data_IF_906240587458
#
_entry.id   IF_906240587458
#
_cell.length_a   1.000
_cell.length_b   1.000
_cell.length_c   1.000
_cell.angle_alpha   90.00
_cell.angle_beta   90.00
_cell.angle_gamma   90.00
#
_symmetry.space_group_name_H-M   'P 1'
#
loop_
_entity.id
_entity.type
_entity.pdbx_description
1 polymer ?
#
# COMPACT_ATOMS: atom_id res chain seq x y z
N UNK A 1 -0.52 19.85 19.64
CA UNK A 1 -0.02 18.84 19.98
C UNK A 1 -0.02 18.36 18.78
N UNK A 2 0.71 17.53 17.78
CA UNK A 2 0.65 16.70 16.08
C UNK A 2 -0.37 15.88 16.97
N UNK A 3 -1.07 15.80 15.43
CA UNK A 3 -2.60 14.12 15.88
C UNK A 3 -1.29 12.56 16.37
N UNK A 4 -1.87 12.24 16.97
CA UNK A 4 -1.46 10.77 17.23
C UNK A 4 -1.67 10.10 15.95
N UNK A 5 -0.40 9.52 15.55
CA UNK A 5 0.10 8.68 13.89
C UNK A 5 -0.45 7.04 15.02
N UNK A 6 -1.53 5.89 14.27
CA UNK A 6 -1.71 5.14 14.47
C UNK A 6 -1.03 4.13 13.29
N UNK A 7 -0.69 3.02 13.44
CA UNK A 7 -0.32 2.45 12.02
C UNK A 7 -1.25 0.62 12.44
N UNK A 8 -1.64 0.47 11.49
CA UNK A 8 -2.61 -0.82 11.55
C UNK A 8 -2.19 -2.12 10.26
N UNK A 9 -1.15 -3.05 10.30
CA UNK A 9 -0.71 -3.79 9.26
C UNK A 9 -2.24 -4.51 9.52
N UNK A 10 -3.26 -4.61 7.99
CA UNK A 10 -4.34 -4.95 7.88
C UNK A 10 -3.47 -6.10 7.34
N UNK A 11 -2.60 -6.48 6.40
CA UNK A 11 -1.87 -7.75 5.44
C UNK A 11 -0.78 -7.58 5.22
N UNK A 12 -0.19 -8.47 5.34
CA UNK A 12 1.50 -9.18 5.43
C UNK A 12 1.78 -10.08 4.58
N UNK A 13 1.29 -10.33 3.53
CA UNK A 13 1.49 -11.75 3.24
C UNK A 13 2.33 -11.27 1.71
N UNK A 14 1.98 -11.86 0.57
CA UNK A 14 2.41 -11.94 -0.03
C UNK A 14 1.94 -12.97 -1.57
N UNK A 15 2.33 -13.03 -2.89
CA UNK A 15 1.37 -13.62 -3.84
C UNK A 15 0.86 -14.57 -3.36
N UNK A 16 1.81 -15.69 -2.78
CA UNK A 16 1.39 -17.26 -2.57
C UNK A 16 0.23 -16.99 -1.24
N UNK A 17 -1.02 -17.33 -1.42
CA UNK A 17 -1.64 -17.48 -0.99
C UNK A 17 -1.79 -17.74 0.47
N UNK A 18 -2.27 -17.04 1.93
CA UNK A 18 -2.06 -18.05 3.29
C UNK A 18 -3.59 -17.35 3.92
N UNK A 19 -3.37 -18.60 4.47
CA UNK A 19 -4.88 -18.39 5.88
C UNK A 19 -5.23 -17.36 6.41
N UNK A 20 -3.71 -16.85 7.15
CA UNK A 20 -3.25 -16.31 8.11
C UNK A 20 -3.01 -15.12 7.47
N UNK A 21 -2.80 -14.60 6.37
CA UNK A 21 -1.98 -13.75 5.99
C UNK A 21 -2.77 -12.83 4.47
N UNK A 22 -3.49 -11.94 4.79
CA UNK A 22 -3.70 -11.53 3.85
C UNK A 22 -3.06 -10.52 2.98
N UNK A 23 -3.00 -9.89 1.40
CA UNK A 23 -2.01 -9.37 0.93
C UNK A 23 -1.38 -8.26 1.58
N UNK A 24 -0.53 -7.35 0.99
CA UNK A 24 0.02 -6.50 1.23
C UNK A 24 -0.95 -5.04 1.72
N UNK A 25 -1.14 -4.55 2.75
CA UNK A 25 -1.83 -3.60 2.93
C UNK A 25 -1.68 -3.05 4.09
N UNK A 26 -1.29 -1.94 4.70
CA UNK A 26 -1.15 -0.95 5.97
C UNK A 26 -1.80 0.44 5.74
N UNK A 27 -2.91 0.62 7.05
CA UNK A 27 -3.42 1.47 7.03
C UNK A 27 -2.88 2.49 8.28
N UNK A 28 -3.26 3.88 8.04
CA UNK A 28 -2.36 5.00 8.81
C UNK A 28 -3.44 5.82 9.55
N UNK A 29 -3.86 5.91 10.10
CA UNK A 29 -4.14 6.87 10.45
C UNK A 29 -3.73 8.13 11.23
N UNK A 30 -3.90 9.36 10.69
CA UNK A 30 -3.39 10.93 11.21
C UNK A 30 -4.99 11.54 11.82
N UNK A 31 -4.87 11.43 12.72
CA UNK A 31 -6.17 12.45 13.62
C UNK A 31 -7.42 11.56 12.38
N UNK A 32 -8.19 11.98 12.23
CA UNK A 32 -9.69 11.68 11.74
C UNK A 32 -9.39 10.82 9.93
N UNK A 33 -8.12 11.54 9.72
CA UNK A 33 -7.79 11.11 8.14
C UNK A 33 -7.35 9.44 8.04
N UNK A 34 -7.89 8.73 7.52
CA UNK A 34 -7.62 7.14 7.31
C UNK A 34 -7.08 6.76 6.05
N UNK A 35 -5.49 6.68 5.87
CA UNK A 35 -4.98 6.97 4.77
C UNK A 35 -4.73 5.13 4.64
N UNK A 36 -4.43 4.49 3.30
CA UNK A 36 -4.38 3.26 3.31
C UNK A 36 -3.10 2.90 2.26
N UNK A 37 -1.83 2.34 2.55
CA UNK A 37 -0.95 1.90 1.37
C UNK A 37 -1.36 0.05 1.04
N UNK A 38 -1.42 -0.02 0.09
CA UNK A 38 -1.99 -1.07 -0.85
C UNK A 38 -3.23 -1.48 -0.14
N UNK A 39 -4.06 -2.41 -1.12
CA UNK A 39 -5.47 -3.42 -0.66
C UNK A 39 -5.13 -4.41 -1.53
N UNK A 40 -4.06 -5.24 -1.08
CA UNK A 40 -3.99 -6.62 -1.65
C UNK A 40 -5.16 -7.77 -0.93
N UNK A 41 -5.25 -9.29 -1.21
CA UNK A 41 -6.18 -10.09 -0.97
C UNK A 41 -6.59 -9.89 0.50
N UNK A 42 -7.77 -9.83 0.26
CA UNK A 42 -8.41 -9.72 2.36
C UNK A 42 -8.28 -8.67 3.26
N UNK A 43 -7.71 -7.76 2.46
CA UNK A 43 -7.11 -6.01 3.43
C UNK A 43 -8.53 -5.21 3.36
N UNK A 44 -9.69 -5.35 2.92
CA UNK A 44 -10.83 -5.25 3.62
C UNK A 44 -11.59 -6.10 4.50
N UNK A 45 -11.72 -7.41 4.37
CA UNK A 45 -11.57 -8.51 5.23
C UNK A 45 -11.15 -8.12 6.64
N UNK A 46 -10.00 -8.20 6.56
CA UNK A 46 -8.94 -7.53 7.61
C UNK A 46 -9.25 -6.20 8.59
N UNK A 47 -9.59 -5.00 7.46
CA UNK A 47 -10.01 -3.79 8.05
C UNK A 47 -11.22 -4.03 8.78
N UNK A 48 -12.06 -4.73 8.40
CA UNK A 48 -13.40 -4.80 9.36
C UNK A 48 -13.53 -5.74 10.30
N UNK A 49 -12.52 -6.87 10.35
CA UNK A 49 -12.54 -7.60 11.51
C UNK A 49 -11.46 -7.32 12.79
N UNK A 50 -11.23 -5.54 12.04
CA UNK A 50 -10.30 -4.66 13.03
C UNK A 50 -11.38 -3.69 13.86
N UNK A 51 -12.77 -3.49 12.90
CA UNK A 51 -13.85 -2.59 13.91
C UNK A 51 -13.84 -1.52 12.92
N UNK A 52 -13.00 -1.55 12.18
CA UNK A 52 -12.78 -0.09 12.09
C UNK A 52 -13.85 0.18 10.21
N UNK A 53 -14.13 1.31 10.41
CA UNK A 53 -14.85 1.64 9.68
C UNK A 53 -14.28 2.31 8.18
N UNK A 54 -14.62 1.16 7.04
CA UNK A 54 -14.14 2.03 5.47
C UNK A 54 -14.31 3.38 5.40
N UNK A 55 -15.39 3.92 5.47
CA UNK A 55 -15.97 5.33 5.20
C UNK A 55 -14.59 6.20 5.82
N UNK A 56 -14.59 6.35 6.96
CA UNK A 56 -13.06 6.80 7.66
C UNK A 56 -11.93 6.31 6.75
N UNK A 57 -11.79 5.81 5.77
CA UNK A 57 -10.62 6.49 5.06
C UNK A 57 -10.97 7.25 3.06
N UNK A 58 -10.45 7.73 3.46
CA UNK A 58 -10.40 9.04 2.72
C UNK A 58 -8.77 8.67 1.46
N UNK A 59 -8.35 7.98 1.76
CA UNK A 59 -7.08 7.84 1.00
C UNK A 59 -6.07 6.84 0.51
N UNK A 60 -5.93 6.28 -0.37
CA UNK A 60 -5.04 4.87 -1.44
C UNK A 60 -4.58 5.28 -1.75
N UNK A 61 -3.25 4.91 -1.88
CA UNK A 61 -1.68 4.86 -2.01
C UNK A 61 -1.80 3.62 -2.43
N UNK A 62 -1.16 2.74 -3.76
CA UNK A 62 -0.66 1.43 -4.42
C UNK A 62 0.76 1.93 -4.67
N UNK A 63 1.74 0.94 -4.08
CA UNK A 63 2.96 1.01 -4.07
C UNK A 63 3.33 0.52 -5.44
N UNK A 64 2.58 -0.33 -6.05
CA UNK A 64 2.74 -0.70 -7.59
C UNK A 64 1.57 -1.91 -7.62
N UNK A 65 1.16 -2.26 -9.14
CA UNK A 65 0.17 -2.69 -9.26
C UNK A 65 -0.02 -4.61 -9.51
N UNK A 66 1.44 -5.26 -8.45
CA UNK A 66 1.02 -6.45 -8.53
C UNK A 66 -0.24 -6.71 -7.81
N UNK A 67 -1.08 -8.33 -7.74
CA UNK A 67 -2.64 -8.16 -7.45
C UNK A 67 -1.94 -8.65 -6.01
N UNK A 68 -1.76 -8.90 -5.46
CA UNK A 68 -1.03 -9.06 -3.93
C UNK A 68 -0.94 -7.85 -3.61
N UNK A 69 -0.85 -6.69 -3.92
CA UNK A 69 -1.40 -5.30 -3.56
C UNK A 69 -2.42 -4.35 -3.63
N UNK A 70 -3.22 -5.12 -5.27
CA UNK A 70 -3.99 -4.24 -5.62
C UNK A 70 -5.49 -5.03 -5.46
N UNK A 71 -5.31 -6.34 -5.37
CA UNK A 71 -7.02 -7.03 -6.15
C UNK A 71 -8.38 -7.05 -5.06
N UNK A 72 -8.40 -5.94 -3.87
CA UNK A 72 -8.74 -5.95 -3.07
C UNK A 72 -9.58 -4.57 -3.35
N UNK A 73 -8.69 -3.46 -4.40
CA UNK A 73 -9.07 -2.30 -4.53
C UNK A 73 -10.69 -2.50 -4.84
N UNK A 74 -11.52 -3.40 -5.71
CA UNK A 74 -12.56 -3.21 -6.23
C UNK A 74 -13.64 -3.33 -5.16
N UNK A 75 -13.43 -4.20 -4.62
CA UNK A 75 -14.35 -5.17 -2.90
C UNK A 75 -14.15 -4.27 -1.91
N UNK A 76 -13.22 -3.51 -1.63
CA UNK A 76 -12.87 -1.93 -0.70
C UNK A 76 -13.93 -1.13 -1.31
N UNK A 77 -13.88 -0.81 -2.13
CA UNK A 77 -14.05 0.69 -2.73
C UNK A 77 -16.12 0.41 -2.96
N UNK A 78 -16.42 -0.67 -3.44
CA UNK A 78 -18.24 -1.31 -3.56
C UNK A 78 -18.47 -1.12 -2.07
N UNK A 79 -17.89 -1.94 -1.45
CA UNK A 79 -18.15 -2.14 0.42
C UNK A 79 -18.35 -0.73 0.87
N UNK A 80 -17.09 0.17 0.89
CA UNK A 80 -16.81 1.70 1.60
C UNK A 80 -18.23 2.37 1.19
N UNK A 81 -18.42 2.14 -0.49
CA UNK A 81 -19.43 3.22 -0.89
C UNK A 81 -20.98 2.77 -0.62
N UNK A 82 -21.41 1.28 -0.46
CA UNK A 82 -22.71 1.10 0.06
C UNK A 82 -22.86 1.40 1.73
N UNK A 83 -21.91 1.08 2.41
CA UNK A 83 -21.70 1.70 3.88
C UNK A 83 -21.88 2.66 4.22
N UNK A 84 -21.27 3.99 3.38
CA UNK A 84 -21.45 4.91 3.97
C UNK A 84 -22.95 5.46 3.57
N UNK A 85 -23.41 4.97 3.06
CA UNK A 85 -25.21 5.42 2.42
C UNK A 85 -25.59 6.83 2.05
N UNK A 86 -24.08 7.31 1.25
CA UNK A 86 -24.27 8.86 0.64
C UNK A 86 -23.30 9.79 1.44
N UNK A 87 -22.91 9.47 2.73
CA UNK A 87 -22.26 10.09 3.63
C UNK A 87 -20.58 10.02 3.23
N UNK A 88 -20.41 9.40 2.20
CA UNK A 88 -18.99 9.22 1.73
C UNK A 88 -18.40 10.29 1.72
N UNK A 89 -16.95 10.77 1.19
CA UNK A 89 -16.06 11.55 0.54
C UNK A 89 -15.81 10.98 -0.07
N UNK A 90 -15.17 11.79 -1.23
CA UNK A 90 -14.63 11.67 -2.43
C UNK A 90 -13.40 10.54 -2.47
N UNK A 91 -13.01 9.20 -2.83
CA UNK A 91 -11.82 8.51 -2.03
C UNK A 91 -10.58 8.79 -3.24
N UNK A 92 -9.98 9.36 -2.69
CA UNK A 92 -8.69 9.71 -3.43
C UNK A 92 -7.62 8.84 -3.59
N UNK A 93 -7.14 8.24 -5.05
CA UNK A 93 -6.28 7.16 -5.33
C UNK A 93 -5.59 7.48 -5.81
N UNK A 94 -4.07 6.79 -5.43
CA UNK A 94 -2.35 7.80 -6.31
C UNK A 94 -1.84 6.00 -6.19
N UNK A 95 -0.91 6.52 -6.90
CA UNK A 95 -0.29 4.96 -7.26
C UNK A 95 0.75 5.40 -8.86
N UNK A 96 1.77 4.40 -9.13
CA UNK A 96 2.23 4.69 -10.27
C UNK A 96 0.88 4.26 -11.41
N UNK A 97 1.85 4.81 -13.04
CA UNK A 97 0.92 4.29 -13.62
C UNK A 97 0.65 2.77 -14.06
N UNK A 98 -0.66 2.69 -14.31
CA UNK A 98 -1.73 3.19 -14.61
C UNK A 98 -2.85 3.41 -13.58
N UNK A 99 -2.41 3.51 -12.55
CA UNK A 99 -3.76 4.21 -11.41
C UNK A 99 -5.02 4.64 -11.97
N UNK A 100 -4.60 5.86 -12.79
CA UNK A 100 -6.10 6.73 -12.98
C UNK A 100 -6.88 6.01 -13.98
N UNK A 101 -5.98 4.88 -15.10
CA UNK A 101 -6.83 4.19 -15.60
C UNK A 101 -7.26 2.58 -15.46
N UNK A 102 -6.48 1.82 -13.98
CA UNK A 102 -7.19 1.18 -13.06
C UNK A 102 -8.57 1.65 -13.02
N UNK A 103 -8.82 2.48 -12.13
CA UNK A 103 -9.56 3.17 -11.33
C UNK A 103 -11.21 3.61 -12.52
N UNK A 104 -10.49 3.74 -13.88
CA UNK A 104 -11.78 4.62 -14.12
C UNK A 104 -12.49 2.84 -15.48
N UNK A 105 -11.54 2.06 -15.23
CA UNK A 105 -12.00 0.84 -15.75
C UNK A 105 -12.50 0.23 -15.01
N UNK A 106 -12.65 0.19 -13.81
CA UNK A 106 -13.18 -0.90 -12.46
C UNK A 106 -14.29 0.24 -12.83
N UNK A 107 -14.93 1.22 -12.81
CA UNK A 107 -15.75 2.16 -12.21
C UNK A 107 -16.28 2.87 -12.85
N UNK A 108 -16.02 2.65 -13.98
CA UNK A 108 -17.08 3.72 -15.32
C UNK A 108 -18.13 2.77 -15.44
N UNK A 109 -19.19 3.96 -16.31
CA UNK A 109 -20.64 2.86 -16.62
C UNK A 109 -20.12 1.66 -17.71
N UNK A 110 -19.26 1.77 -18.20
CA UNK A 110 -19.06 0.57 -19.28
C UNK A 110 -17.37 -0.47 -18.38
N UNK A 111 -17.17 0.16 -17.11
CA UNK A 111 -15.88 -0.72 -16.75
C UNK A 111 -16.47 -2.10 -16.01
N UNK A 112 -15.60 -2.72 -15.58
CA UNK A 112 -15.98 -4.00 -14.64
C UNK A 112 -17.23 -3.77 -13.94
N UNK A 113 -17.74 -3.21 -13.03
CA UNK A 113 -18.63 -3.15 -12.22
C UNK A 113 -19.71 -2.05 -12.34
N UNK A 114 -19.59 -1.59 -14.21
CA UNK A 114 -20.66 -1.23 -14.52
C UNK A 114 -22.28 -1.62 -14.55
N UNK A 115 -22.30 -2.92 -14.48
CA UNK A 115 -23.75 -3.39 -14.42
C UNK A 115 -24.16 -3.60 -12.77
N UNK A 116 -23.00 -3.55 -11.99
CA UNK A 116 -23.50 -3.95 -10.85
C UNK A 116 -24.04 -2.22 -10.25
N UNK A 117 -23.04 -1.32 -10.51
CA UNK A 117 -23.56 0.28 -10.32
C UNK A 117 -24.27 0.32 -10.82
N UNK A 118 -25.07 0.39 -12.08
CA UNK A 118 -26.31 0.86 -12.57
C UNK A 118 -27.45 0.53 -12.09
N UNK A 119 -27.34 -1.67 -11.56
CA UNK A 119 -28.30 -1.69 -10.60
C UNK A 119 -28.72 -1.42 -9.24
N UNK A 120 -27.54 -0.73 -8.72
CA UNK A 120 -27.81 -0.26 -7.33
C UNK A 120 -28.35 0.70 -6.98
N UNK A 121 -27.98 1.67 -8.90
CA UNK A 121 -28.29 3.14 -8.31
C UNK A 121 -30.06 3.85 -9.08
N UNK A 122 -30.12 2.12 -9.90
CA UNK A 122 -31.30 2.90 -10.53
C UNK A 122 -32.96 1.87 -9.99
N UNK A 123 -32.41 0.51 -9.29
CA UNK A 123 -33.32 -0.52 -8.98
C UNK A 123 -33.96 -0.11 -8.11
N UNK A 124 -35.85 -0.06 -7.93
CA UNK A 124 -36.38 0.28 -7.17
C UNK A 124 -35.88 -0.27 -6.11
N UNK A 125 -35.69 -1.84 -5.59
CA UNK A 125 -35.24 -2.22 -4.50
C UNK A 125 -34.22 -1.87 -3.55
N UNK A 126 -33.23 -1.85 -4.63
CA UNK A 126 -31.84 -1.10 -4.31
C UNK A 126 -31.66 0.28 -3.24
N UNK A 127 -33.09 0.94 -4.20
CA UNK A 127 -33.15 2.39 -3.75
C UNK A 127 -33.28 2.88 -2.29
N UNK A 128 -35.07 1.82 -2.41
CA UNK A 128 -35.09 1.14 -0.81
C UNK A 128 -34.55 0.71 0.09
N UNK A 129 -33.60 -0.29 -0.45
CA UNK A 129 -32.25 -0.37 0.71
C UNK A 129 -31.58 0.83 1.27
N UNK A 130 -31.21 1.82 0.35
CA UNK A 130 -30.17 2.85 0.63
C UNK A 130 -30.69 3.67 1.62
N UNK A 131 -32.39 4.30 1.27
CA UNK A 131 -32.75 5.04 2.21
C UNK A 131 -33.47 4.16 3.43
N UNK A 132 -33.57 2.65 3.97
CA UNK A 132 -33.65 2.28 4.86
C UNK A 132 -32.45 2.40 5.38
N UNK A 133 -31.25 2.90 4.67
CA UNK A 133 -29.90 3.18 5.88
C UNK A 133 -29.72 4.45 5.75
N UNK A 134 -30.60 4.85 5.90
CA UNK A 134 -30.76 6.83 5.79
C UNK A 134 -29.80 7.42 4.76
N UNK A 135 -29.53 6.60 3.45
CA UNK A 135 -29.16 7.38 2.23
C UNK A 135 -30.11 8.17 1.72
N UNK A 136 -30.00 8.97 1.12
CA UNK A 136 -30.82 10.00 0.20
C UNK A 136 -30.64 9.27 -1.29
N UNK A 137 -32.42 10.06 -1.97
CA UNK A 137 -31.91 10.15 -3.51
C UNK A 137 -31.94 11.05 -4.33
N UNK A 138 -31.14 11.34 -5.59
CA UNK A 138 -30.72 10.40 -6.12
C UNK A 138 -29.35 9.57 -5.17
N UNK A 139 -29.57 7.91 -5.31
CA UNK A 139 -28.10 6.97 -4.82
C UNK A 139 -26.91 7.44 -5.94
N UNK A 140 -26.24 7.90 -5.87
CA UNK A 140 -25.32 8.47 -6.79
C UNK A 140 -24.23 7.40 -6.53
N UNK A 141 -23.83 6.76 -7.69
CA UNK A 141 -22.55 6.34 -7.63
C UNK A 141 -21.42 6.84 -6.97
N UNK A 142 -20.18 5.63 -6.69
CA UNK A 142 -19.22 6.00 -6.09
C UNK A 142 -18.29 7.09 -6.53
N UNK A 143 -17.71 8.14 -5.71
CA UNK A 143 -16.69 9.39 -5.64
C UNK A 143 -15.69 9.25 -5.84
N UNK A 144 -14.81 8.50 -6.57
CA UNK A 144 -13.35 8.41 -7.12
C UNK A 144 -12.57 8.79 -8.15
N UNK A 145 -11.44 9.28 -7.80
CA UNK A 145 -10.32 10.33 -8.03
C UNK A 145 -8.95 9.17 -8.35
N UNK A 146 -8.65 8.45 -9.49
CA UNK A 146 -7.62 8.04 -9.76
C UNK A 146 -6.43 8.83 -10.04
N UNK A 147 -5.50 8.88 -9.68
CA UNK A 147 -4.49 9.73 -10.01
C UNK A 147 -2.84 9.18 -9.86
N UNK A 148 -2.36 9.03 -11.30
CA UNK A 148 -0.80 8.51 -11.61
C UNK A 148 0.19 9.49 -10.79
N UNK A 149 1.15 9.01 -10.37
CA UNK A 149 2.03 9.89 -9.42
C UNK A 149 3.72 9.12 -10.23
N UNK A 150 4.39 9.93 -9.90
CA UNK A 150 6.12 9.72 -10.67
C UNK A 150 6.76 9.97 -9.02
N UNK A 151 8.15 9.17 -9.04
CA UNK A 151 8.73 9.70 -7.59
C UNK A 151 9.59 11.27 -7.82
N UNK A 152 9.37 11.63 -6.21
CA UNK A 152 9.51 12.85 -6.07
C UNK A 152 8.10 13.71 -5.79
N UNK A 153 6.98 13.18 -6.13
CA UNK A 153 5.79 13.60 -5.90
C UNK A 153 5.23 13.93 -4.60
N UNK A 154 4.74 14.84 -4.26
CA UNK A 154 3.69 14.80 -2.90
C UNK A 154 2.22 15.11 -2.60
N UNK A 155 1.65 14.67 -2.12
CA UNK A 155 0.34 15.10 -1.95
C UNK A 155 0.14 15.39 -0.09
N UNK A 156 -0.45 16.37 0.03
CA UNK A 156 -0.87 17.06 1.47
C UNK A 156 -1.98 16.69 1.18
N UNK A 157 -2.39 16.56 2.88
CA UNK A 157 -3.74 16.71 3.44
C UNK A 157 -3.61 17.47 4.91
N UNK A 158 -4.62 17.57 5.67
CA UNK A 158 -4.57 18.62 7.11
C UNK A 158 -3.81 17.57 8.11
N UNK A 159 -2.21 17.92 8.01
CA UNK A 159 -1.45 17.48 9.31
C UNK A 159 -0.71 16.45 8.46
N UNK A 160 -0.85 16.22 7.39
CA UNK A 160 0.15 15.26 6.94
C UNK A 160 0.50 15.72 5.60
N UNK A 161 2.08 14.77 5.07
CA UNK A 161 2.38 14.68 3.39
C UNK A 161 2.76 13.30 3.25
N UNK A 162 2.49 13.14 2.03
CA UNK A 162 2.68 11.52 1.31
C UNK A 162 4.36 12.13 0.62
N UNK A 163 5.23 11.53 0.92
CA UNK A 163 6.20 11.66 -0.90
C UNK A 163 6.27 10.42 -1.24
N UNK A 164 6.06 10.65 -2.50
CA UNK A 164 6.09 8.91 -3.35
C UNK A 164 8.05 9.17 -3.58
N UNK A 165 8.66 8.26 -3.74
CA UNK A 165 9.90 7.63 -3.72
C UNK A 165 9.93 6.81 -4.68
N UNK A 166 11.54 6.92 -5.23
CA UNK A 166 11.41 5.46 -6.18
C UNK A 166 11.85 4.13 -5.58
N UNK A 167 11.27 3.16 -6.27
CA UNK A 167 11.19 2.16 -5.86
C UNK A 167 11.76 1.01 -6.77
N UNK A 168 12.41 -0.14 -6.50
CA UNK A 168 13.06 -0.89 -7.83
C UNK A 168 13.02 -2.89 -8.23
N UNK A 169 12.07 -2.94 -8.34
CA UNK A 169 11.21 -4.06 -8.29
C UNK A 169 11.35 -5.71 -9.61
N UNK A 170 10.40 -4.66 -10.94
CA UNK A 170 10.37 -5.85 -12.09
C UNK A 170 10.37 -4.68 -12.78
N UNK A 171 11.27 -3.56 -13.23
CA UNK A 171 10.80 -2.70 -14.40
C UNK A 171 11.76 -3.68 -15.46
N UNK A 172 11.37 -3.32 -16.75
CA UNK A 172 10.59 -1.70 -16.90
C UNK A 172 9.11 -2.29 -17.14
N UNK A 173 8.73 -3.38 -16.58
CA UNK A 173 7.30 -3.91 -16.64
C UNK A 173 6.35 -3.97 -16.03
N UNK A 174 6.51 -3.22 -14.70
CA UNK A 174 6.33 -2.61 -13.95
C UNK A 174 6.88 -1.37 -13.06
N UNK A 175 6.00 -0.20 -12.82
CA UNK A 175 6.33 0.84 -12.32
C UNK A 175 5.95 0.91 -10.97
N UNK A 176 7.19 1.16 -9.78
CA UNK A 176 6.86 0.84 -8.33
C UNK A 176 7.46 1.91 -7.56
N UNK A 177 6.66 2.51 -6.61
CA UNK A 177 6.61 3.39 -5.51
C UNK A 177 6.91 3.02 -4.16
N UNK A 178 8.10 3.84 -3.41
CA UNK A 178 7.91 3.72 -2.21
C UNK A 178 7.73 4.92 -1.54
N UNK A 179 6.57 5.16 -0.11
CA UNK A 179 6.11 6.53 0.12
C UNK A 179 7.16 6.55 1.82
N UNK A 180 6.72 8.02 1.76
CA UNK A 180 7.33 8.46 3.16
C UNK A 180 6.16 9.26 2.99
N UNK A 181 5.41 8.83 4.81
CA UNK A 181 4.58 10.15 5.25
C UNK A 181 5.22 10.87 6.02
N UNK A 182 4.96 11.59 6.19
CA UNK A 182 5.33 12.81 7.31
C UNK A 182 4.39 13.31 7.88
N UNK A 183 4.47 13.29 9.37
CA UNK A 183 2.82 14.19 10.04
C UNK A 183 3.97 14.60 11.22
N UNK A 184 4.28 16.12 11.38
CA UNK A 184 5.14 17.10 11.87
C UNK A 184 6.13 16.33 12.25
N UNK A 185 6.27 16.28 13.09
CA UNK A 185 8.01 15.44 13.40
C UNK A 185 8.14 14.27 12.84
N UNK A 186 6.98 13.42 12.69
CA UNK A 186 7.24 11.90 12.83
C UNK A 186 7.25 11.42 11.20
N UNK A 187 7.65 10.50 10.83
CA UNK A 187 8.22 10.00 9.72
C UNK A 187 7.63 8.57 9.68
N UNK A 188 6.86 7.73 8.75
CA UNK A 188 6.56 6.45 8.55
C UNK A 188 6.85 5.94 6.93
N UNK A 189 7.52 5.25 6.57
CA UNK A 189 8.21 4.82 5.40
C UNK A 189 7.62 3.00 5.38
N UNK A 190 6.78 3.26 3.87
CA UNK A 190 6.35 2.16 3.57
C UNK A 190 7.32 1.73 2.07
N UNK A 191 8.12 0.86 2.14
CA UNK A 191 8.66 0.56 0.66
C UNK A 191 7.66 -0.11 -0.25
N UNK A 192 6.99 -0.50 -0.08
CA UNK A 192 6.15 -1.66 -1.47
C UNK A 192 7.20 -2.97 -1.26
N UNK A 193 7.19 -3.12 -2.67
CA UNK A 193 8.05 -4.33 -3.09
C UNK A 193 9.83 -3.27 -3.82
N UNK A 194 10.79 -3.60 -3.12
CA UNK A 194 12.17 -3.19 -3.58
C UNK A 194 13.25 -4.06 -3.57
N UNK A 195 14.37 -3.68 -4.28
CA UNK A 195 15.62 -4.36 -3.63
C UNK A 195 16.47 -3.21 -3.47
N UNK A 196 17.58 -3.76 -2.80
CA UNK A 196 18.04 -2.02 -2.10
C UNK A 196 18.29 -1.14 -3.35
N UNK A 197 18.12 -0.08 -2.94
CA UNK A 197 18.28 0.70 -4.06
C UNK A 197 19.29 2.63 -2.70
N UNK A 198 19.89 3.21 -3.16
CA UNK A 198 20.42 4.43 -2.75
C UNK A 198 19.11 5.86 -2.34
N UNK A 199 18.39 5.60 -3.39
CA UNK A 199 16.73 6.42 -3.13
C UNK A 199 15.99 6.07 -1.89
N UNK A 200 16.12 4.55 -1.27
CA UNK A 200 15.24 4.40 -0.46
C UNK A 200 15.53 4.50 0.75
N UNK A 201 17.27 4.24 0.98
CA UNK A 201 17.93 4.90 1.85
C UNK A 201 17.49 6.74 2.32
N UNK A 202 18.04 7.17 1.15
CA UNK A 202 17.88 8.70 1.21
C UNK A 202 16.35 9.28 1.52
N UNK A 203 15.21 8.45 1.23
CA UNK A 203 13.92 8.27 1.20
C UNK A 203 13.46 7.95 3.02
N UNK A 204 13.68 7.28 3.33
CA UNK A 204 14.21 6.37 4.88
C UNK A 204 14.44 7.61 5.69
N UNK A 205 15.96 8.48 5.58
CA UNK A 205 16.44 9.04 6.31
C UNK A 205 15.40 9.93 7.40
N UNK A 206 16.30 9.54 8.96
CA UNK A 206 15.29 10.27 9.82
C UNK A 206 13.68 9.81 10.28
N UNK A 207 13.38 8.73 9.64
CA UNK A 207 11.92 8.23 9.73
C UNK A 207 11.87 7.53 11.12
N UNK A 208 11.14 7.62 11.76
CA UNK A 208 10.76 7.14 13.08
C UNK A 208 9.99 5.50 12.64
N UNK A 209 9.32 5.17 11.82
CA UNK A 209 9.19 3.76 11.35
C UNK A 209 9.66 3.34 9.59
N UNK A 210 10.19 2.55 9.39
CA UNK A 210 10.36 2.02 8.18
C UNK A 210 9.85 0.24 8.29
N UNK A 211 8.83 0.13 7.22
CA UNK A 211 7.72 -0.58 6.65
C UNK A 211 8.64 -1.10 5.63
N UNK A 212 9.09 -2.38 5.49
CA UNK A 212 10.36 -2.88 4.65
C UNK A 212 9.95 -4.31 3.62
N UNK A 213 9.48 -4.72 3.05
CA UNK A 213 9.93 -5.45 1.95
C UNK A 213 10.53 -6.69 2.84
N UNK A 214 10.75 -8.21 3.11
CA UNK A 214 12.11 -8.61 3.58
C UNK A 214 11.23 -10.15 3.23
N UNK A 215 11.33 -10.32 2.23
CA UNK A 215 10.99 -11.84 1.46
C UNK A 215 12.31 -12.81 1.37
N UNK A 216 12.72 -13.96 1.70
CA UNK A 216 13.50 -15.26 1.69
C UNK A 216 13.43 -15.57 0.16
N UNK A 217 14.71 -15.06 -0.71
CA UNK A 217 15.06 -15.25 -1.83
C UNK A 217 15.74 -16.48 -2.30
N UNK A 218 16.37 -17.03 -1.23
CA UNK A 218 17.49 -18.17 -1.23
C UNK A 218 16.79 -18.99 -2.23
N UNK A 219 15.52 -19.64 -2.13
CA UNK A 219 15.08 -20.63 -2.75
C UNK A 219 15.13 -20.41 -4.42
N UNK A 220 15.03 -19.42 -4.58
CA UNK A 220 14.66 -18.71 -5.85
C UNK A 220 16.17 -18.13 -6.77
N UNK A 221 17.16 -17.65 -5.94
CA UNK A 221 18.37 -17.22 -7.02
C UNK A 221 19.78 -18.73 -6.28
N UNK A 222 18.83 -19.51 -5.29
CA UNK A 222 20.06 -20.72 -4.93
C UNK A 222 21.09 -20.39 -4.18
N UNK A 223 21.33 -21.78 -3.27
CA UNK A 223 21.82 -21.36 -1.94
C UNK A 223 23.71 -20.71 -2.57
N UNK A 224 24.25 -19.40 -2.03
CA UNK A 224 25.07 -19.07 -2.31
C UNK A 224 25.04 -17.10 -3.23
N UNK A 225 23.51 -17.43 -3.59
CA UNK A 225 23.18 -15.99 -3.86
C UNK A 225 22.06 -15.19 -2.69
N UNK A 226 22.93 -15.20 -1.52
CA UNK A 226 22.67 -14.90 -0.47
C UNK A 226 21.71 -13.11 -1.22
N UNK A 227 20.96 -13.40 -1.12
CA UNK A 227 20.06 -11.74 -1.00
C UNK A 227 20.25 -10.97 0.05
N UNK A 228 21.12 -10.05 -0.05
CA UNK A 228 22.34 -9.41 1.11
C UNK A 228 22.71 -10.38 1.71
N UNK A 229 24.43 -10.80 1.94
CA UNK A 229 24.81 -10.81 3.13
C UNK A 229 23.97 -10.46 4.29
N UNK A 230 23.28 -11.46 5.36
CA UNK A 230 22.60 -10.71 6.58
C UNK A 230 23.74 -9.45 6.82
N UNK A 231 23.26 -8.60 6.62
CA UNK A 231 23.82 -6.88 7.09
C UNK A 231 22.98 -6.71 8.41
N UNK A 232 23.55 -7.07 9.37
CA UNK A 232 22.73 -6.72 10.73
C UNK A 232 22.90 -5.38 10.86
N UNK A 233 21.41 -4.77 10.38
CA UNK A 233 21.44 -3.46 10.62
C UNK A 233 21.52 -3.49 12.37
N UNK A 234 22.36 -3.30 13.03
CA UNK A 234 22.32 -2.84 14.18
C UNK A 234 21.43 -1.49 14.84
N UNK A 235 20.12 -2.06 14.80
CA UNK A 235 19.48 -1.08 15.66
C UNK A 235 19.91 -0.69 16.95
N UNK A 236 20.37 0.22 16.75
CA UNK A 236 20.79 0.99 18.74
C UNK A 236 19.67 0.80 19.37
N UNK A 237 20.62 0.17 20.36
CA UNK A 237 19.99 -0.36 22.07
C UNK A 237 18.43 0.77 22.17
N UNK A 238 17.83 -0.62 22.34
CA UNK A 238 16.53 0.20 22.81
C UNK A 238 15.35 -0.93 22.84
N UNK A 239 15.59 -1.67 23.88
CA UNK A 239 14.84 -2.47 24.80
C UNK A 239 13.48 -3.19 23.36
N UNK A 240 13.47 -3.98 23.05
CA UNK A 240 12.84 -5.53 22.98
C UNK A 240 13.66 -6.55 21.60
N UNK A 241 13.36 -7.94 22.13
CA UNK A 241 14.37 -9.00 21.30
C UNK A 241 14.04 -9.15 19.96
N UNK A 242 14.41 -8.69 18.99
CA UNK A 242 13.26 -9.07 17.96
C UNK A 242 13.10 -10.79 17.94
N UNK A 243 11.61 -11.18 17.68
CA UNK A 243 11.11 -12.42 17.42
C UNK A 243 11.29 -12.83 16.13
N UNK A 244 12.01 -13.96 15.68
CA UNK A 244 12.14 -14.49 14.74
C UNK A 244 10.63 -14.55 13.88
N UNK A 245 10.30 -13.86 12.73
CA UNK A 245 9.26 -14.69 11.50
C UNK A 245 10.05 -15.05 10.53
N UNK A 246 10.38 -16.74 10.30
CA UNK A 246 10.34 -17.40 9.10
C UNK A 246 9.09 -17.14 8.35
N UNK A 247 9.58 -16.83 7.29
CA UNK A 247 8.43 -17.05 5.80
C UNK A 247 7.09 -15.58 5.91
N UNK A 248 7.55 -14.04 6.56
CA UNK A 248 6.70 -13.11 6.51
C UNK A 248 7.57 -12.18 5.18
N UNK A 249 6.84 -11.48 4.72
CA UNK A 249 6.83 -10.69 3.42
C UNK A 249 7.00 -8.98 3.97
N UNK A 250 6.96 -8.42 5.49
CA UNK A 250 6.83 -7.46 5.89
C UNK A 250 7.68 -7.18 7.18
N UNK A 251 8.35 -6.65 7.15
CA UNK A 251 9.48 -6.61 8.55
C UNK A 251 9.25 -4.90 8.87
N UNK A 252 8.61 -4.86 10.34
CA UNK A 252 9.17 -3.35 10.53
C UNK A 252 10.17 -3.37 11.32
N UNK A 253 10.66 -1.77 10.94
CA UNK A 253 12.29 -1.97 11.68
C UNK A 253 11.99 -0.39 12.40
N UNK A 254 12.53 -0.24 13.54
CA UNK A 254 12.69 1.25 13.92
C UNK A 254 14.01 1.97 13.52
N UNK A 255 13.87 3.02 12.73
CA UNK A 255 15.15 3.29 11.44
C UNK A 255 16.33 4.07 12.46
N UNK A 256 16.27 4.56 13.14
CA UNK A 256 17.49 4.83 14.10
C UNK A 256 19.24 4.42 13.56
N UNK A 257 19.41 4.83 12.81
CA UNK A 257 21.08 4.57 12.75
C UNK A 257 21.46 3.42 11.22
N UNK A 258 20.83 3.93 10.23
CA UNK A 258 21.25 3.44 8.99
C UNK A 258 22.37 4.13 7.84
N UNK A 259 23.51 3.20 7.53
CA UNK A 259 24.95 3.90 7.51
C UNK A 259 24.74 2.59 5.85
N UNK A 260 25.66 3.40 5.24
CA UNK A 260 26.19 2.49 3.42
C UNK A 260 27.01 1.86 3.92
N UNK A 261 26.70 -0.10 3.16
CA UNK A 261 27.98 -0.14 3.02
C UNK A 261 28.96 0.23 1.86
N UNK A 262 30.37 0.25 1.80
CA UNK A 262 31.27 0.46 0.95
C UNK A 262 30.68 0.09 -0.14
N UNK A 263 30.84 1.02 -1.66
CA UNK A 263 30.39 0.43 -2.78
C UNK A 263 31.97 -0.65 -3.00
N UNK A 264 31.35 -1.74 -3.86
CA UNK A 264 32.62 -2.70 -4.22
C UNK A 264 32.31 -2.76 -5.59
N UNK A 265 33.63 -3.09 -6.21
CA UNK A 265 33.86 -3.14 -7.43
C UNK A 265 33.03 -3.85 -8.91
N UNK A 266 33.13 -3.39 -9.88
CA UNK A 266 32.39 -3.87 -10.85
C UNK A 266 33.19 -4.92 -11.40
N UNK A 267 32.23 -6.04 -11.88
CA UNK A 267 32.92 -6.96 -12.47
C UNK A 267 32.41 -7.00 -14.46
N UNK A 268 33.26 -7.61 -15.23
CA UNK A 268 32.90 -7.58 -16.52
C UNK A 268 31.63 -8.05 -16.44
N UNK A 269 31.05 -8.48 -17.30
CA UNK A 269 29.96 -9.31 -18.71
C UNK A 269 30.55 -10.57 -19.10
N UNK A 270 30.18 -11.61 -18.35
CA UNK A 270 30.29 -13.03 -18.82
C UNK A 270 29.40 -13.30 -19.97
N UNK A 271 29.88 -12.93 -21.54
CA UNK A 271 29.09 -13.75 -22.22
C UNK A 271 28.43 -15.05 -22.18
N UNK A 272 27.79 -16.20 -22.49
CA UNK A 272 27.82 -17.28 -23.20
C UNK A 272 26.30 -17.28 -23.62
N UNK A 273 25.37 -17.12 -24.69
CA UNK A 273 25.31 -17.72 -25.49
C UNK A 273 24.75 -19.55 -24.98
N UNK A 274 23.10 -20.07 -25.86
CA UNK A 274 22.82 -20.77 -26.33
C UNK A 274 21.53 -20.41 -26.92
N UNK A 275 21.39 -20.84 -28.19
CA UNK A 275 21.42 -22.13 -29.10
C UNK A 275 20.01 -22.72 -28.47
#
# INVERSE_FOLDING_TARGET
>A
MSAPVRITLLGTGNPTPRLRRAGSSVLTRVGDAGIVFDLGPGSAHKLWAAGIDAATVGQVFFTHHHFDHNADYGHFVLSRWDQSAGRGDELQVFGPVPTARITQQLFAQDGVYGPDLEARTQHALSQRMHQLRSGTLPRCKPSIRGRDLAAGERVAGDGWTVTAGAAEHVQPYLASLAYRLDVGLRAVVISGDSRPIAAMVALARGADVLIHMAMDLEPIFGAGRRSTRRAPVRLARGGSRPRRAYGGSCWCTWASGWTTPPARRAWPPRRDRCS
#
